data_IF_495669855064
#
_entry.id   IF_495669855064
#
_cell.length_a   1.000
_cell.length_b   1.000
_cell.length_c   1.000
_cell.angle_alpha   90.00
_cell.angle_beta   90.00
_cell.angle_gamma   90.00
#
_symmetry.space_group_name_H-M   'P 1'
#
loop_
_entity.id
_entity.type
_entity.pdbx_description
1 polymer ?
#
# COMPACT_ATOMS: atom_id res chain seq x y z
N UNK A 1 1.26 3.36 8.14
CA UNK A 1 1.07 2.15 6.98
C UNK A 1 1.93 1.36 7.19
N UNK A 2 3.04 1.65 6.42
CA UNK A 2 4.63 0.87 6.10
C UNK A 2 4.70 -0.04 7.80
N UNK A 3 4.71 0.59 8.88
CA UNK A 3 5.52 -0.17 9.52
C UNK A 3 4.25 -0.93 10.58
N UNK A 4 2.85 -0.62 10.20
CA UNK A 4 1.84 -1.89 10.50
C UNK A 4 1.71 -2.85 9.72
N UNK A 5 1.95 -2.68 8.05
CA UNK A 5 1.94 -3.66 7.56
C UNK A 5 2.97 -4.53 7.79
N UNK A 6 4.23 -4.10 8.22
CA UNK A 6 5.57 -5.02 8.33
C UNK A 6 5.66 -5.83 9.63
N UNK A 7 4.88 -5.52 10.33
CA UNK A 7 4.17 -6.00 11.79
C UNK A 7 3.33 -7.65 11.52
N UNK A 8 2.99 -7.29 10.23
CA UNK A 8 2.41 -8.56 9.88
C UNK A 8 3.08 -9.81 9.50
N UNK A 9 4.21 -9.49 9.15
CA UNK A 9 4.92 -10.38 8.90
C UNK A 9 4.45 -11.68 7.58
N UNK A 10 4.26 -10.92 6.66
CA UNK A 10 3.68 -11.31 5.61
C UNK A 10 4.73 -11.77 4.21
N UNK A 11 4.78 -12.67 4.11
CA UNK A 11 5.53 -13.90 2.80
C UNK A 11 5.03 -13.64 1.62
N UNK A 12 5.58 -14.35 0.52
CA UNK A 12 5.68 -13.85 -0.68
C UNK A 12 4.09 -14.53 -0.91
N UNK A 13 3.98 -15.47 -0.31
CA UNK A 13 2.02 -15.79 -0.40
C UNK A 13 1.36 -15.06 0.08
N UNK A 14 1.60 -14.38 1.04
CA UNK A 14 0.69 -13.49 1.65
C UNK A 14 0.67 -12.21 0.62
N UNK A 15 1.63 -11.69 0.21
CA UNK A 15 1.38 -10.81 -0.90
C UNK A 15 0.90 -10.53 -2.18
N UNK A 16 1.20 -12.12 -2.73
CA UNK A 16 0.64 -12.50 -4.06
C UNK A 16 -1.14 -12.81 -3.94
N UNK A 17 -1.68 -13.62 -2.46
CA UNK A 17 -3.21 -14.05 -2.26
C UNK A 17 -3.18 -14.82 -3.78
N UNK A 18 -4.44 -15.02 -4.18
CA UNK A 18 -5.09 -15.82 -4.91
C UNK A 18 -5.21 -15.20 -6.46
N UNK A 19 -4.99 -14.03 -6.54
CA UNK A 19 -5.48 -13.55 -7.55
C UNK A 19 -4.04 -13.16 -8.49
N UNK A 20 -2.88 -13.71 -7.89
CA UNK A 20 -1.30 -12.69 -8.53
C UNK A 20 -0.76 -14.46 -8.24
N UNK A 21 -1.13 -15.74 -8.28
CA UNK A 21 -0.40 -16.74 -7.68
C UNK A 21 0.38 -17.08 -8.90
N UNK A 22 -0.02 -16.86 -10.43
CA UNK A 22 0.65 -17.11 -11.63
C UNK A 22 1.40 -15.76 -12.06
N UNK A 23 1.81 -14.95 -11.16
CA UNK A 23 2.34 -13.59 -11.18
C UNK A 23 4.02 -13.88 -11.79
N UNK A 24 4.42 -13.31 -12.73
CA UNK A 24 6.26 -13.64 -12.90
C UNK A 24 6.74 -13.42 -12.43
N UNK A 25 6.73 -12.84 -11.43
CA UNK A 25 7.53 -11.31 -10.67
C UNK A 25 7.35 -11.82 -9.03
N UNK A 26 8.03 -11.69 -8.26
CA UNK A 26 8.38 -11.58 -6.56
C UNK A 26 7.62 -10.00 -6.11
N UNK A 27 6.13 -10.25 -5.13
CA UNK A 27 5.66 -9.09 -5.27
C UNK A 27 5.80 -8.54 -3.30
N UNK A 28 6.64 -9.47 -3.00
CA UNK A 28 7.16 -8.64 -1.40
C UNK A 28 7.78 -7.48 -1.48
N UNK A 29 7.00 -7.07 -0.84
CA UNK A 29 7.81 -5.19 -0.46
C UNK A 29 6.92 -4.38 -1.49
N UNK A 30 5.78 -4.71 -2.57
CA UNK A 30 4.55 -4.24 -2.84
C UNK A 30 3.42 -3.84 -1.84
N UNK A 31 3.52 -3.16 -0.58
CA UNK A 31 2.46 -3.15 -0.01
C UNK A 31 1.11 -2.69 -0.11
N UNK A 32 1.41 -1.78 -1.20
CA UNK A 32 0.15 -1.63 -1.88
C UNK A 32 -0.72 -2.56 -2.89
N UNK A 33 -0.23 -3.58 -2.71
CA UNK A 33 -1.08 -4.43 -3.75
C UNK A 33 -1.89 -5.57 -2.69
N UNK A 34 -1.46 -4.83 -0.97
CA UNK A 34 -2.63 -5.95 -0.03
C UNK A 34 -3.74 -4.84 -0.35
N UNK A 35 -3.98 -4.13 -0.93
CA UNK A 35 -5.10 -3.30 -0.86
C UNK A 35 -6.48 -4.50 -1.98
N UNK A 36 -5.33 -5.15 -2.66
CA UNK A 36 -6.34 -6.01 -3.61
C UNK A 36 -6.72 -7.54 -2.94
N UNK A 37 -4.98 -7.78 -2.34
CA UNK A 37 -5.10 -9.39 -2.10
C UNK A 37 -5.56 -9.54 -0.58
N UNK A 38 -5.25 -8.43 0.32
CA UNK A 38 -5.46 -8.41 1.76
C UNK A 38 -6.40 -7.29 2.43
N UNK A 39 -7.35 -7.35 1.70
CA UNK A 39 -8.16 -5.85 2.07
C UNK A 39 -8.65 -5.64 3.25
N UNK A 40 -8.55 -6.51 4.09
CA UNK A 40 -8.75 -6.28 5.52
C UNK A 40 -8.19 -6.17 6.48
N UNK A 41 -6.64 -6.24 6.25
CA UNK A 41 -5.56 -6.57 6.92
C UNK A 41 -5.21 -4.74 6.71
N UNK A 42 -5.68 -4.09 5.37
CA UNK A 42 -5.29 -2.74 5.31
C UNK A 42 -6.81 -2.11 5.91
N UNK A 43 -7.76 -2.34 5.79
CA UNK A 43 -9.25 -1.88 6.64
C UNK A 43 -8.20 -2.10 7.83
N UNK A 44 -8.29 -3.14 8.41
CA UNK A 44 -8.00 -3.42 10.13
C UNK A 44 -6.61 -1.93 10.60
N UNK A 45 -5.92 -1.85 9.48
CA UNK A 45 -4.74 -0.53 9.92
C UNK A 45 -5.59 0.58 10.41
N UNK A 46 -6.57 0.54 8.82
CA UNK A 46 -7.41 2.39 8.91
C UNK A 46 -8.25 2.27 10.00
N UNK A 47 -8.77 1.31 10.58
CA UNK A 47 -9.92 1.16 11.65
C UNK A 47 -8.74 1.37 13.05
N UNK A 48 -7.77 0.72 13.17
CA UNK A 48 -6.44 1.17 14.38
C UNK A 48 -6.56 2.68 14.75
N UNK A 49 -6.03 3.32 13.41
CA UNK A 49 -5.69 4.43 13.14
C UNK A 49 -6.95 5.65 13.54
N UNK A 50 -7.87 5.75 13.07
CA UNK A 50 -9.71 5.74 13.40
C UNK A 50 -9.87 5.71 14.90
N UNK A 51 -9.94 4.50 15.17
CA UNK A 51 -9.94 4.04 16.59
C UNK A 51 -9.15 4.82 17.95
N UNK A 52 -7.64 4.76 17.76
CA UNK A 52 -6.43 5.98 18.17
C UNK A 52 -7.06 7.40 17.91
N UNK A 53 -8.10 7.77 17.47
CA UNK A 53 -8.31 9.66 17.25
C UNK A 53 -8.06 10.04 16.17
N UNK A 54 -7.38 9.05 15.28
CA UNK A 54 -7.05 9.83 13.81
C UNK A 54 -8.24 10.63 12.69
N UNK A 55 -8.32 11.92 12.81
CA UNK A 55 -9.58 12.24 11.87
C UNK A 55 -9.31 12.41 10.49
N UNK A 56 -7.80 12.23 10.16
CA UNK A 56 -7.61 12.10 8.66
C UNK A 56 -6.94 10.41 8.46
N UNK A 57 -7.26 10.00 7.23
CA UNK A 57 -6.35 8.29 6.89
C UNK A 57 -5.85 8.86 5.59
N UNK A 58 -4.35 8.12 5.49
CA UNK A 58 -4.41 8.00 3.98
C UNK A 58 -4.28 7.24 3.80
N UNK A 59 -4.69 7.42 2.02
CA UNK A 59 -5.12 6.03 1.15
C UNK A 59 -3.41 5.07 1.25
N UNK A 60 -3.87 3.28 0.90
CA UNK A 60 -2.53 2.54 0.75
C UNK A 60 -2.11 3.09 -0.61
N UNK A 61 -1.73 3.82 -1.27
CA UNK A 61 -1.08 4.20 -2.74
C UNK A 61 -0.12 4.54 -2.74
N UNK A 62 1.05 5.10 -2.17
CA UNK A 62 2.35 5.78 -1.87
C UNK A 62 3.31 4.81 -2.98
N UNK A 63 3.09 3.86 -3.19
CA UNK A 63 3.63 3.51 -4.65
C UNK A 63 2.65 2.95 -5.48
N UNK A 64 1.74 3.25 -5.76
CA UNK A 64 0.25 3.22 -6.52
C UNK A 64 0.65 3.67 -8.16
N UNK A 65 1.77 3.84 -8.57
CA UNK A 65 2.17 4.82 -9.62
C UNK A 65 2.66 3.96 -10.72
N UNK A 66 2.98 4.50 -11.80
CA UNK A 66 3.23 3.56 -13.14
C UNK A 66 4.99 3.06 -13.04
N UNK A 67 5.76 3.87 -12.34
CA UNK A 67 6.69 4.02 -12.24
C UNK A 67 7.45 2.85 -10.82
N UNK A 68 6.84 3.02 -9.88
CA UNK A 68 6.90 2.05 -8.51
C UNK A 68 6.14 0.79 -9.38
N UNK A 69 5.28 0.16 -9.44
CA UNK A 69 4.76 -0.35 -10.10
C UNK A 69 5.26 -1.42 -11.35
N UNK A 70 6.58 -0.63 -12.29
CA UNK A 70 7.25 -1.36 -12.90
C UNK A 70 8.16 -2.06 -12.23
N UNK A 71 8.65 -2.32 -11.44
CA UNK A 71 9.45 -3.35 -10.65
C UNK A 71 8.97 -4.30 -10.24
N UNK A 72 7.59 -4.37 -9.96
CA UNK A 72 6.58 -5.80 -10.13
C UNK A 72 5.96 -5.91 -11.20
N UNK A 73 6.12 -5.73 -12.31
CA UNK A 73 5.11 -5.84 -13.37
C UNK A 73 3.91 -5.85 -13.11
N UNK A 74 3.28 -4.76 -12.79
CA UNK A 74 2.13 -4.42 -11.78
C UNK A 74 1.58 -3.22 -12.73
N UNK A 75 2.34 -2.37 -13.57
CA UNK A 75 1.41 -1.22 -14.36
C UNK A 75 0.29 -0.82 -14.90
N UNK A 76 -0.44 -2.29 -15.05
CA UNK A 76 -1.42 -2.40 -15.63
C UNK A 76 -2.86 -2.20 -14.88
N UNK A 77 -2.63 -2.63 -13.09
CA UNK A 77 -2.98 -2.86 -12.11
C UNK A 77 -3.16 -1.11 -11.37
N UNK A 78 -2.37 -0.39 -11.64
CA UNK A 78 -2.58 0.83 -11.03
C UNK A 78 -3.58 1.52 -11.06
N UNK A 79 -4.53 2.06 -11.82
CA UNK A 79 -5.58 2.72 -12.12
C UNK A 79 -6.88 1.36 -10.49
N UNK A 80 -6.65 0.42 -10.70
CA UNK A 80 -7.47 -0.30 -10.16
C UNK A 80 -6.75 -0.37 -8.39
N UNK A 81 -5.27 -0.14 -8.22
CA UNK A 81 -5.32 0.04 -6.41
C UNK A 81 -5.42 1.17 -6.39
N UNK A 82 -5.30 2.88 -6.86
CA UNK A 82 -5.92 3.93 -6.59
C UNK A 82 -6.94 3.69 -6.16
N UNK A 83 -8.10 3.41 -7.35
CA UNK A 83 -9.68 3.53 -7.00
C UNK A 83 -10.04 2.56 -5.34
N UNK A 84 -9.74 1.28 -5.54
CA UNK A 84 -9.73 0.34 -4.60
C UNK A 84 -8.82 0.80 -2.56
N UNK A 85 -8.14 1.16 -3.09
CA UNK A 85 -7.56 2.30 -2.21
C UNK A 85 -8.45 3.07 -1.50
N UNK A 86 -8.63 3.95 -2.36
CA UNK A 86 -9.74 5.25 -1.94
C UNK A 86 -10.72 4.52 -1.18
N UNK A 87 -11.93 3.27 -2.06
CA UNK A 87 -12.98 3.13 -1.52
C UNK A 87 -12.61 2.32 -0.35
N UNK A 88 -11.60 1.33 0.07
CA UNK A 88 -11.46 1.03 1.18
C UNK A 88 -11.29 1.95 2.50
N UNK A 89 -10.02 2.62 2.28
CA UNK A 89 -10.23 4.10 3.48
C UNK A 89 -11.36 4.81 3.55
N UNK A 90 -12.04 5.00 2.36
CA UNK A 90 -13.33 5.93 2.53
C UNK A 90 -14.80 5.15 3.50
N UNK A 91 -14.23 3.58 2.62
CA UNK A 91 -15.55 2.99 3.76
C UNK A 91 -15.11 2.83 5.56
N UNK A 92 -13.72 2.79 6.04
CA UNK A 92 -13.36 2.78 7.00
C UNK A 92 -13.33 4.27 7.66
N UNK A 93 -13.54 5.25 7.05
CA UNK A 93 -13.83 6.76 7.88
C UNK A 93 -15.26 6.79 7.77
N UNK A 94 -16.12 6.31 7.08
CA UNK A 94 -17.77 6.38 6.93
C UNK A 94 -18.52 5.33 8.39
N UNK A 95 -17.80 4.13 8.33
CA UNK A 95 -17.90 3.64 9.40
C UNK A 95 -18.22 4.70 10.54
N UNK A 96 -16.90 5.38 10.91
CA UNK A 96 -16.65 6.05 11.86
C UNK A 96 -17.22 6.70 12.35
N UNK A 97 -17.22 7.58 10.94
CA UNK A 97 -18.17 8.99 11.16
C UNK A 97 -19.73 8.68 11.56
N UNK A 98 -20.21 7.79 11.07
CA UNK A 98 -21.38 7.33 11.70
C UNK A 98 -21.50 6.65 12.82
N UNK A 99 -20.56 5.97 13.49
CA UNK A 99 -20.12 5.70 14.76
C UNK A 99 -19.68 6.94 15.89
N UNK A 100 -18.87 7.63 15.39
CA UNK A 100 -18.74 9.32 16.29
C UNK A 100 -19.85 10.80 15.97
N UNK A 101 -20.36 10.47 15.16
CA UNK A 101 -20.94 11.75 14.57
C UNK A 101 -20.08 12.84 14.07
N UNK A 102 -18.83 12.77 13.97
CA UNK A 102 -18.04 13.24 13.87
C UNK A 102 -17.17 12.94 12.38
N UNK A 103 -16.80 13.65 11.39
CA UNK A 103 -16.44 13.91 10.16
C UNK A 103 -14.89 12.83 10.09
N UNK A 104 -14.98 12.21 9.40
CA UNK A 104 -13.42 11.60 8.91
C UNK A 104 -13.20 11.59 7.97
N UNK A 105 -11.80 12.32 7.47
CA UNK A 105 -11.37 12.13 5.85
C UNK A 105 -10.19 11.48 5.50
N UNK A 106 -10.26 10.96 4.12
CA UNK A 106 -9.15 10.43 3.55
C UNK A 106 -8.51 11.70 2.74
N UNK A 107 -7.30 11.22 2.94
CA UNK A 107 -6.03 11.85 1.96
C UNK A 107 -5.46 10.47 1.40
N UNK A 108 -5.04 11.00 0.02
CA UNK A 108 -4.43 10.73 -1.48
C UNK A 108 -3.30 10.41 -0.91
N UNK A 109 -2.45 9.46 -0.72
CA UNK A 109 -1.24 9.08 -0.61
C UNK A 109 -0.25 8.54 -1.87
N UNK A 110 0.37 10.19 -2.23
CA UNK A 110 1.07 10.17 -3.39
C UNK A 110 2.89 9.74 -3.21
N UNK A 111 3.39 8.96 -3.22
CA UNK A 111 4.54 8.90 -3.38
C UNK A 111 5.38 9.92 -4.22
N UNK A 112 6.61 10.44 -3.89
CA UNK A 112 7.55 11.11 -4.92
C UNK A 112 8.18 9.55 -5.69
N UNK A 113 8.58 10.30 -7.05
CA UNK A 113 9.26 9.72 -7.58
C UNK A 113 11.02 9.50 -6.88
N UNK A 114 11.31 8.16 -6.87
CA UNK A 114 12.75 7.94 -6.63
C UNK A 114 13.52 8.50 -7.53
N UNK A 115 13.83 9.58 -7.89
CA UNK A 115 15.22 10.00 -9.19
C UNK A 115 16.27 9.25 -8.60
N UNK A 116 16.49 9.29 -7.47
CA UNK A 116 17.50 8.52 -7.06
C UNK A 116 17.27 6.55 -7.21
N UNK A 117 18.09 6.66 -8.14
CA UNK A 117 18.97 4.81 -7.79
C UNK A 117 19.42 5.47 -6.52
N UNK A 118 19.50 4.47 -5.19
CA UNK A 118 20.34 4.33 -4.28
C UNK A 118 21.64 4.93 -4.28
N UNK A 119 21.98 5.97 -3.83
CA UNK A 119 23.89 5.66 -4.63
C UNK A 119 24.46 4.76 -3.72
N UNK A 120 23.47 4.14 -3.23
CA UNK A 120 24.78 2.83 -1.96
C UNK A 120 24.76 1.80 -2.60
N UNK A 121 24.24 1.58 -4.50
CA UNK A 121 24.65 0.05 -5.35
C UNK A 121 25.53 0.88 -6.21
N UNK A 122 26.83 1.76 -6.16
CA UNK A 122 27.51 2.08 -6.75
C UNK A 122 28.85 1.85 -5.97
N UNK A 123 28.59 1.03 -5.34
CA UNK A 123 30.34 0.91 -4.74
C UNK A 123 30.75 -0.04 -4.29
N UNK A 124 30.57 -1.58 -5.51
CA UNK A 124 31.00 -3.06 -5.95
C UNK A 124 31.33 -2.56 -7.13
N UNK A 125 32.27 -2.94 -7.89
CA UNK A 125 33.30 -3.17 -8.95
C UNK A 125 34.00 -2.05 -9.43
N UNK A 126 35.38 -2.24 -8.87
CA UNK A 126 36.42 -1.57 -9.12
C UNK A 126 37.77 -2.69 -9.13
N UNK A 127 38.04 -3.50 -10.21
CA UNK A 127 39.02 -4.36 -10.23
C UNK A 127 40.20 -3.75 -9.57
N UNK A 128 41.25 -4.28 -8.79
CA UNK A 128 42.61 -3.93 -8.44
C UNK A 128 43.79 -4.24 -9.72
#
# INVERSE_FOLDING_TARGET
MGTMIQQQRLDEGGFRGERFRAHGRDLRGNNDILTLTRPEVIAGIHRSYLAAGADIIETNTFNSNAISQADYASVAIVPELNYRAARLARSAADEFAQRTGEPRFVCHALGLRPHARSASAARQEAPA
#
